data_IF_911526302445
#
_entry.id   IF_911526302445
#
_cell.length_a   1.000
_cell.length_b   1.000
_cell.length_c   1.000
_cell.angle_alpha   90.00
_cell.angle_beta   90.00
_cell.angle_gamma   90.00
#
_symmetry.space_group_name_H-M   'P 1'
#
loop_
_entity.id
_entity.type
_entity.pdbx_description
1 polymer ?
#
# COMPACT_ATOMS: atom_id res chain seq x y z
N UNK A 1 -7.24 4.51 -13.36
CA UNK A 1 -6.91 5.57 -12.65
C UNK A 1 -5.41 5.58 -12.29
N UNK A 2 -4.61 6.64 -11.96
CA UNK A 2 -3.33 6.90 -12.27
C UNK A 2 -3.13 6.92 -10.46
N UNK A 3 -2.54 5.78 -9.69
CA UNK A 3 -1.61 5.44 -8.88
C UNK A 3 -0.07 6.05 -8.64
N UNK A 4 0.47 7.88 -9.14
CA UNK A 4 0.96 8.44 -8.88
C UNK A 4 1.78 8.74 -7.71
N UNK A 5 1.62 8.69 -7.08
CA UNK A 5 2.01 8.22 -5.83
C UNK A 5 2.54 7.43 -4.93
N UNK A 6 2.16 6.58 -5.39
CA UNK A 6 2.06 4.91 -5.22
C UNK A 6 3.50 4.95 -6.09
N UNK A 7 3.48 4.82 -7.31
CA UNK A 7 4.39 4.95 -8.20
C UNK A 7 5.35 5.51 -8.17
N UNK A 8 5.66 6.61 -7.82
CA UNK A 8 6.70 7.32 -7.02
C UNK A 8 7.57 6.87 -6.18
N UNK A 9 6.85 6.07 -5.12
CA UNK A 9 7.93 5.51 -4.20
C UNK A 9 8.56 4.23 -4.92
N UNK A 10 7.87 3.02 -5.50
CA UNK A 10 8.36 2.03 -6.25
C UNK A 10 9.49 2.38 -7.45
N UNK A 11 9.32 3.50 -8.08
CA UNK A 11 10.04 3.94 -9.46
C UNK A 11 11.90 3.41 -9.66
N UNK A 12 12.34 3.66 -7.79
CA UNK A 12 13.55 3.36 -7.93
C UNK A 12 14.18 1.78 -7.77
N UNK A 13 12.75 0.97 -7.48
CA UNK A 13 12.85 -0.26 -7.77
C UNK A 13 13.48 -1.03 -8.73
N UNK A 14 14.23 -2.14 -9.13
CA UNK A 14 13.54 -2.76 -9.81
C UNK A 14 13.01 -4.11 -9.79
N UNK A 15 12.25 -4.11 -8.57
CA UNK A 15 11.36 -5.15 -8.17
C UNK A 15 9.58 -4.78 -8.98
N UNK A 16 9.15 -5.24 -9.58
CA UNK A 16 7.88 -4.22 -10.08
C UNK A 16 6.58 -4.37 -8.49
N UNK A 17 6.17 -2.73 -8.36
CA UNK A 17 5.40 -2.83 -7.46
C UNK A 17 4.01 -4.19 -8.00
N UNK A 18 3.69 -4.70 -6.54
CA UNK A 18 2.21 -5.78 -6.57
C UNK A 18 1.41 -5.32 -5.36
N UNK A 19 0.15 -5.25 -6.08
CA UNK A 19 -0.80 -5.45 -5.36
C UNK A 19 -1.46 -6.40 -5.04
N UNK A 20 -1.85 -6.56 -4.07
CA UNK A 20 -2.02 -7.87 -3.86
C UNK A 20 -3.89 -7.54 -2.95
N UNK A 21 -4.34 -8.62 -3.68
CA UNK A 21 -5.83 -8.17 -3.23
C UNK A 21 -6.63 -9.85 -2.71
N UNK A 22 -6.61 -9.90 -1.45
CA UNK A 22 -7.36 -10.81 -0.80
C UNK A 22 -8.83 -10.85 -0.18
N UNK A 23 -9.83 -11.48 -0.73
CA UNK A 23 -10.99 -11.36 -0.79
C UNK A 23 -11.57 -12.68 0.31
N UNK A 24 -12.35 -12.34 0.72
CA UNK A 24 -13.43 -13.48 1.78
C UNK A 24 -14.65 -13.23 1.63
N UNK A 25 -15.35 -14.31 1.18
CA UNK A 25 -16.96 -13.78 0.92
C UNK A 25 -17.75 -15.05 1.94
N UNK A 26 -17.69 -14.65 3.28
CA UNK A 26 -18.57 -15.74 4.29
C UNK A 26 -20.22 -14.92 4.51
N UNK A 27 -20.41 -13.89 4.31
CA UNK A 27 -21.67 -13.15 4.63
C UNK A 27 -22.36 -13.30 3.82
N UNK A 28 -23.67 -12.57 3.86
CA UNK A 28 -24.56 -12.58 2.53
C UNK A 28 -24.04 -11.90 1.70
N UNK A 29 -24.93 -12.20 0.19
CA UNK A 29 -24.34 -11.63 -1.05
C UNK A 29 -24.27 -10.15 -1.42
N UNK A 30 -25.29 -9.82 -0.47
CA UNK A 30 -25.29 -8.06 -0.41
C UNK A 30 -24.69 -7.18 0.74
N UNK A 31 -24.35 -8.16 1.85
CA UNK A 31 -23.71 -7.45 3.13
C UNK A 31 -22.23 -6.70 2.73
N UNK A 32 -22.45 -5.47 3.10
CA UNK A 32 -21.21 -4.69 2.43
C UNK A 32 -19.61 -5.80 2.99
N UNK A 33 -18.35 -5.60 2.20
CA UNK A 33 -17.58 -5.54 2.95
C UNK A 33 -16.34 -5.07 3.98
N UNK A 34 -15.77 -5.62 4.87
CA UNK A 34 -14.94 -4.71 5.57
C UNK A 34 -14.12 -4.61 4.56
N UNK A 35 -13.17 -3.18 4.16
CA UNK A 35 -12.03 -3.35 3.68
C UNK A 35 -10.96 -2.83 4.46
N UNK A 36 -9.82 -3.57 4.33
CA UNK A 36 -8.70 -2.79 4.98
C UNK A 36 -7.87 -3.02 3.94
N UNK A 37 -7.20 -2.10 4.20
CA UNK A 37 -5.80 -1.24 3.35
C UNK A 37 -4.27 -1.48 4.01
N UNK A 38 -3.22 -1.97 3.86
CA UNK A 38 -1.93 -1.98 4.34
C UNK A 38 -0.81 -1.87 3.53
N UNK A 39 -0.39 -1.44 3.80
CA UNK A 39 1.60 -1.05 3.24
C UNK A 39 2.18 -2.22 3.37
N UNK A 40 3.12 -2.49 2.93
CA UNK A 40 3.83 -3.67 2.81
C UNK A 40 5.39 -3.03 2.29
N UNK A 41 5.99 -2.76 2.71
CA UNK A 41 7.42 -2.05 2.08
C UNK A 41 8.01 -2.96 2.03
N UNK A 42 8.62 -4.18 1.57
CA UNK A 42 9.21 -5.36 2.07
C UNK A 42 11.05 -4.95 1.97
N UNK A 43 11.37 -3.70 1.81
CA UNK A 43 12.60 -3.07 1.92
C UNK A 43 12.66 -1.52 2.27
N UNK A 44 12.46 -1.28 3.19
CA UNK A 44 13.05 0.31 3.10
C UNK A 44 14.05 0.96 3.55
N UNK A 45 15.07 1.43 2.49
CA UNK A 45 16.18 2.44 2.90
C UNK A 45 16.06 3.55 2.78
N UNK A 46 14.92 4.27 3.17
CA UNK A 46 14.45 5.29 3.27
C UNK A 46 14.42 6.64 1.82
N UNK A 47 15.03 5.63 0.73
CA UNK A 47 15.49 6.31 -0.58
C UNK A 47 16.51 7.12 -0.48
N UNK A 48 16.17 8.35 -1.23
CA UNK A 48 17.19 9.29 -1.30
C UNK A 48 17.96 10.03 0.22
N UNK A 49 16.47 10.11 1.08
CA UNK A 49 16.73 10.29 2.60
C UNK A 49 17.13 8.92 3.06
N UNK A 50 18.52 8.52 2.84
CA UNK A 50 18.94 7.31 3.76
C UNK A 50 18.66 6.94 4.98
N UNK A 51 18.34 6.07 5.64
CA UNK A 51 18.15 5.57 6.87
C UNK A 51 19.34 4.81 7.34
N UNK A 52 19.82 4.59 8.45
CA UNK A 52 21.17 4.38 8.50
C UNK A 52 20.39 2.68 9.31
N UNK A 53 19.37 2.08 9.20
CA UNK A 53 19.34 1.16 9.78
C UNK A 53 17.73 0.67 8.58
N UNK A 54 17.92 0.01 7.69
CA UNK A 54 17.50 -0.12 6.72
C UNK A 54 16.54 -1.83 7.35
N UNK A 55 15.12 -0.84 6.96
CA UNK A 55 14.13 -2.19 7.84
C UNK A 55 12.94 -2.78 6.63
N UNK A 56 12.48 -3.79 6.52
CA UNK A 56 10.94 -3.93 6.42
C UNK A 56 9.63 -3.07 7.18
N UNK A 57 9.17 -2.90 6.65
CA UNK A 57 7.64 -2.62 6.92
C UNK A 57 6.38 -3.18 6.35
N UNK A 58 6.33 -4.36 6.47
CA UNK A 58 5.70 -5.25 6.36
C UNK A 58 4.57 -5.97 7.37
N UNK A 59 4.82 -5.46 9.07
CA UNK A 59 4.12 -5.94 9.81
C UNK A 59 2.81 -5.97 9.58
N UNK A 60 2.13 -4.64 8.95
CA UNK A 60 0.98 -4.29 8.88
C UNK A 60 0.38 -5.52 7.49
N UNK A 61 1.12 -5.94 6.73
CA UNK A 61 0.78 -6.43 5.82
C UNK A 61 0.52 -7.72 6.22
N UNK A 62 1.86 -8.41 6.89
CA UNK A 62 1.56 -9.67 7.81
C UNK A 62 0.14 -9.95 8.68
N UNK A 63 -0.28 -9.07 9.71
CA UNK A 63 -0.99 -8.87 10.39
C UNK A 63 -2.48 -9.25 9.53
N UNK A 64 -2.32 -8.07 8.60
CA UNK A 64 -3.86 -8.82 7.30
C UNK A 64 -3.91 -10.41 6.90
N UNK A 65 -2.58 -10.55 6.35
CA UNK A 65 -2.01 -12.26 5.97
C UNK A 65 -2.92 -13.09 7.05
N UNK A 66 -2.37 -12.56 8.20
CA UNK A 66 -2.29 -13.61 9.58
C UNK A 66 -4.25 -13.82 9.45
N UNK A 67 -4.76 -12.58 9.70
CA UNK A 67 -6.19 -12.52 9.72
C UNK A 67 -6.93 -12.73 8.70
N UNK A 68 -6.61 -12.78 7.13
CA UNK A 68 -7.14 -13.66 7.02
C UNK A 68 -7.31 -15.01 7.01
N UNK A 69 -6.32 -15.84 7.17
CA UNK A 69 -6.13 -16.72 7.39
C UNK A 69 -7.38 -17.25 8.75
N UNK A 70 -6.82 -16.71 9.39
CA UNK A 70 -7.82 -16.87 10.86
C UNK A 70 -9.33 -16.92 10.49
N UNK A 71 -10.01 -16.28 9.77
CA UNK A 71 -11.12 -15.70 9.09
C UNK A 71 -11.89 -17.07 8.21
N UNK A 72 -10.62 -17.33 7.28
CA UNK A 72 -11.33 -18.56 6.37
C UNK A 72 -11.12 -19.68 7.71
N UNK A 73 -10.23 -19.66 8.43
CA UNK A 73 -10.40 -21.29 8.82
C UNK A 73 -11.12 -21.36 9.88
N UNK A 74 -11.95 -20.44 10.60
CA UNK A 74 -12.67 -19.93 11.44
C UNK A 74 -14.42 -20.02 11.08
N UNK A 75 -14.28 -19.93 9.15
CA UNK A 75 -15.30 -19.88 8.39
C UNK A 75 -16.44 -18.99 9.24
N UNK A 76 -15.68 -17.49 9.31
CA UNK A 76 -16.64 -16.46 9.61
C UNK A 76 -17.70 -16.00 8.96
N UNK A 77 -18.97 -15.89 9.34
CA UNK A 77 -19.93 -14.99 8.24
C UNK A 77 -20.03 -13.58 8.41
N UNK A 78 -18.55 -12.82 7.39
CA UNK A 78 -18.60 -12.06 7.10
C UNK A 78 -17.83 -11.98 5.84
N UNK A 79 -18.26 -10.23 5.22
CA UNK A 79 -17.34 -10.20 3.42
C UNK A 79 -16.07 -9.59 4.26
N UNK A 80 -15.08 -9.81 3.73
CA UNK A 80 -13.88 -9.19 3.57
C UNK A 80 -13.10 -9.07 2.70
N UNK A 81 -12.96 -7.68 2.23
CA UNK A 81 -11.37 -7.54 1.39
C UNK A 81 -10.28 -7.19 1.51
N UNK A 82 -9.14 -7.11 1.27
CA UNK A 82 -7.99 -7.07 1.93
C UNK A 82 -7.05 -6.17 0.49
N UNK A 83 -6.59 -5.09 1.00
CA UNK A 83 -5.63 -4.72 -0.55
C UNK A 83 -4.03 -4.62 0.63
N UNK A 84 -3.18 -5.01 0.23
CA UNK A 84 -1.84 -5.15 0.22
C UNK A 84 -0.67 -4.67 -0.85
N UNK A 85 -0.15 -3.38 -0.87
CA UNK A 85 0.75 -3.34 -1.34
C UNK A 85 2.09 -3.29 -1.19
N UNK A 86 2.69 -3.99 -1.77
CA UNK A 86 3.87 -4.39 -1.58
C UNK A 86 5.31 -3.87 -2.77
N UNK A 87 5.82 -2.85 -2.05
CA UNK A 87 7.18 -2.39 -2.96
C UNK A 87 7.97 -2.51 -2.24
N UNK A 88 9.18 -1.62 -2.66
CA UNK A 88 10.38 -0.97 -2.39
C UNK A 88 10.19 0.16 -2.18
N UNK A 89 11.45 1.03 -1.03
CA UNK A 89 11.56 2.13 -1.07
C UNK A 89 13.56 2.38 -0.91
N UNK A 90 14.13 2.53 -2.04
CA UNK A 90 15.17 2.37 -2.65
C UNK A 90 15.86 3.65 -3.32
N UNK A 91 17.22 3.91 -3.00
CA UNK A 91 17.93 5.26 -3.80
C UNK A 91 18.70 4.53 -5.28
N UNK A 92 17.56 4.24 -5.85
CA UNK A 92 18.41 3.64 -7.29
C UNK A 92 17.81 3.96 -8.24
N UNK A 93 18.30 4.65 -9.61
CA UNK A 93 18.14 5.03 -10.48
C UNK A 93 16.59 6.27 -10.80
N UNK A 94 15.96 5.57 -11.08
CA UNK A 94 14.51 6.81 -10.68
C UNK A 94 13.91 7.15 -9.58
N UNK A 95 14.57 6.82 -9.19
CA UNK A 95 14.03 6.88 -7.31
C UNK A 95 13.71 8.35 -6.97
N UNK A 96 12.29 8.35 -6.58
CA UNK A 96 11.82 9.72 -5.40
C UNK A 96 12.62 10.54 -5.13
N UNK A 97 12.63 11.41 -5.35
CA UNK A 97 13.51 13.06 -4.89
C UNK A 97 13.29 13.83 -3.99
N UNK A 98 13.66 14.47 -2.71
CA UNK A 98 13.05 15.74 -1.78
C UNK A 98 13.25 16.75 -3.27
N UNK A 99 11.91 17.46 -2.98
CA UNK A 99 11.87 18.48 -3.69
C UNK A 99 10.46 18.05 -4.74
N UNK A 100 10.65 16.80 -4.99
CA UNK A 100 9.76 15.68 -6.36
C UNK A 100 7.97 16.52 -5.73
N UNK A 101 6.58 16.77 -6.81
CA UNK A 101 5.66 17.10 -6.68
C UNK A 101 5.40 15.97 -7.38
N UNK A 102 4.46 15.15 -6.68
CA UNK A 102 3.63 13.80 -6.90
C UNK A 102 2.38 14.51 -6.79
N UNK A 103 1.43 14.18 -7.47
CA UNK A 103 -0.16 14.34 -8.10
C UNK A 103 -0.70 13.11 -7.23
N UNK A 104 -1.74 13.21 -6.70
CA UNK A 104 -2.31 11.55 -5.90
C UNK A 104 -3.56 11.62 -6.97
N UNK A 105 -4.23 10.17 -6.81
CA UNK A 105 -5.02 9.79 -7.35
C UNK A 105 -6.53 10.98 -7.23
N UNK A 106 -6.85 11.54 -5.83
CA UNK A 106 -7.76 12.56 -5.72
C UNK A 106 -7.17 14.07 -6.21
N UNK A 107 -6.37 14.19 -7.12
CA UNK A 107 -6.01 15.48 -7.88
C UNK A 107 -4.93 16.89 -7.02
N UNK A 108 -4.78 16.20 -5.48
CA UNK A 108 -3.82 16.96 -4.75
C UNK A 108 -2.17 17.37 -5.09
N UNK A 109 -1.70 17.96 -5.48
CA UNK A 109 -0.39 17.75 -5.16
C UNK A 109 0.54 18.12 -3.83
N UNK A 110 1.24 16.93 -3.59
CA UNK A 110 2.48 16.70 -2.71
C UNK A 110 3.82 16.65 -3.18
N UNK A 111 4.26 18.19 -1.96
CA UNK A 111 5.52 18.29 -1.84
C UNK A 111 6.33 16.78 -1.25
N UNK A 112 6.94 16.34 -2.06
CA UNK A 112 8.23 15.42 -0.68
C UNK A 112 9.36 15.96 -0.66
N UNK A 113 9.46 15.89 0.86
CA UNK A 113 10.21 16.45 1.94
C UNK A 113 11.30 15.55 2.17
N UNK A 114 10.65 14.55 2.74
CA UNK A 114 11.63 13.22 2.97
C UNK A 114 10.83 11.72 2.38
N UNK A 115 11.92 11.48 1.91
CA UNK A 115 11.60 10.11 0.93
C UNK A 115 11.47 8.56 2.04
N UNK A 116 11.81 8.92 3.02
CA UNK A 116 12.00 8.38 4.30
C UNK A 116 10.37 8.03 4.77
N UNK A 117 9.14 9.24 4.52
CA UNK A 117 7.90 9.17 4.92
C UNK A 117 7.26 8.30 4.00
N UNK A 118 7.29 7.61 3.19
CA UNK A 118 7.14 7.14 2.13
C UNK A 118 5.56 6.38 2.33
N UNK A 119 5.48 6.25 3.26
CA UNK A 119 4.65 5.05 3.65
C UNK A 119 3.03 5.86 3.97
N UNK A 120 3.06 7.04 3.67
CA UNK A 120 1.73 8.30 3.98
C UNK A 120 1.29 8.33 1.99
N UNK A 121 1.81 8.56 1.49
CA UNK A 121 1.91 8.81 -0.18
C UNK A 121 1.59 7.12 -0.70
N UNK A 122 1.79 5.81 -0.06
CA UNK A 122 1.35 4.42 -0.53
C UNK A 122 -0.05 4.64 -0.13
N UNK A 123 -0.27 5.17 1.32
CA UNK A 123 -1.79 4.59 1.86
C UNK A 123 -2.78 5.54 1.29
N UNK A 124 -2.32 6.97 0.35
CA UNK A 124 -3.04 8.02 0.10
C UNK A 124 -3.84 7.50 -0.98
N UNK A 125 -2.94 7.06 -1.77
CA UNK A 125 -3.41 6.47 -3.28
C UNK A 125 -4.65 5.51 -3.64
N UNK A 126 -4.00 4.30 -2.24
CA UNK A 126 -4.92 3.27 -2.05
C UNK A 126 -6.69 3.27 -1.40
N UNK A 127 -6.17 4.45 -0.36
CA UNK A 127 -7.55 4.93 -0.42
C UNK A 127 -8.55 5.28 -1.32
N UNK A 128 -8.18 6.01 -1.98
CA UNK A 128 -8.77 6.43 -3.22
C UNK A 128 -8.87 5.04 -4.32
N UNK A 129 -7.93 4.46 -4.41
CA UNK A 129 -8.46 3.02 -5.15
C UNK A 129 -9.55 2.33 -4.92
N UNK A 130 -9.81 2.25 -3.51
CA UNK A 130 -10.90 1.30 -2.74
C UNK A 130 -12.33 2.14 -2.66
N UNK A 131 -12.12 2.92 -2.33
CA UNK A 131 -13.15 3.60 -2.19
C UNK A 131 -14.22 4.15 -3.88
N UNK A 132 -13.17 3.76 -4.92
CA UNK A 132 -13.75 3.80 -6.32
C UNK A 132 -14.00 2.50 -6.12
N UNK A 133 -13.54 1.26 -6.17
CA UNK A 133 -13.62 -0.10 -6.35
C UNK A 133 -14.59 -1.01 -5.25
N UNK A 134 -14.68 -0.93 -4.09
CA UNK A 134 -15.22 -1.37 -2.87
C UNK A 134 -15.59 -0.13 -2.18
N UNK A 135 -17.22 -0.34 -2.73
CA UNK A 135 -17.93 0.76 -1.70
C UNK A 135 -18.54 0.15 -0.14
N UNK A 136 -17.85 0.30 0.57
CA UNK A 136 -17.59 -0.23 1.84
C UNK A 136 -18.62 0.17 2.48
#
# INVERSE_FOLDING_TARGET
>A
MYMLALLAVTQGSCKPLVILEVMYCGGEEDERPIVMIRKGVTYDSGGINLNNDPKTDVTGASAIVSMMRAIAILRLPINVNCVILLCENVPIGMCMQPGDIIMSCSGKTIIVEDTNNEGRLIVVDTMDYDFHQYTP
#
